data_IF_955724740641
#
_entry.id   IF_955724740641
#
_cell.length_a   1.000
_cell.length_b   1.000
_cell.length_c   1.000
_cell.angle_alpha   90.00
_cell.angle_beta   90.00
_cell.angle_gamma   90.00
#
_symmetry.space_group_name_H-M   'P 1'
#
loop_
_entity.id
_entity.type
_entity.pdbx_description
1 polymer ?
#
# COMPACT_ATOMS: atom_id res chain seq x y z
N UNK A 1 12.39 -32.01 5.96
CA UNK A 1 11.92 -30.37 4.42
C UNK A 1 10.77 -30.29 4.43
N UNK A 2 9.56 -30.52 4.89
CA UNK A 2 8.17 -30.02 5.11
C UNK A 2 8.15 -28.99 6.44
N UNK A 3 9.17 -28.74 7.59
CA UNK A 3 8.64 -28.10 8.60
C UNK A 3 8.82 -26.70 8.56
N UNK A 4 9.89 -26.76 7.94
CA UNK A 4 10.69 -24.75 7.88
C UNK A 4 9.57 -24.35 6.69
N UNK A 5 9.15 -24.83 5.29
CA UNK A 5 8.30 -24.24 4.44
C UNK A 5 7.17 -23.64 5.15
N UNK A 6 6.57 -24.93 6.16
CA UNK A 6 5.10 -24.78 7.13
C UNK A 6 5.22 -23.20 7.88
N UNK A 7 6.39 -23.27 8.28
CA UNK A 7 6.95 -22.11 9.15
C UNK A 7 6.99 -20.86 8.31
N UNK A 8 7.22 -20.86 7.27
CA UNK A 8 7.69 -19.58 6.87
C UNK A 8 6.23 -19.18 5.73
N UNK A 9 5.55 -20.15 5.76
CA UNK A 9 4.21 -19.35 5.02
C UNK A 9 3.42 -18.99 6.29
N UNK A 10 3.11 -19.44 7.26
CA UNK A 10 2.85 -19.00 8.30
C UNK A 10 2.97 -17.57 9.11
N UNK A 11 4.47 -17.58 9.10
CA UNK A 11 4.96 -16.10 9.37
C UNK A 11 4.54 -15.14 7.92
N UNK A 12 4.80 -15.73 6.71
CA UNK A 12 4.10 -14.57 6.05
C UNK A 12 2.77 -14.41 5.66
N UNK A 13 1.27 -15.33 6.44
CA UNK A 13 0.56 -15.21 6.74
C UNK A 13 0.28 -14.20 7.84
N UNK A 14 0.94 -13.96 8.84
CA UNK A 14 0.72 -13.03 10.31
C UNK A 14 0.98 -11.60 9.38
N UNK A 15 1.61 -11.51 8.40
CA UNK A 15 2.11 -9.96 7.69
C UNK A 15 0.82 -9.42 7.10
N UNK A 16 -0.19 -10.05 6.39
CA UNK A 16 -1.20 -10.02 6.08
C UNK A 16 -2.41 -8.72 5.77
N UNK A 17 -2.17 -8.73 7.71
CA UNK A 17 -2.83 -7.95 8.38
C UNK A 17 -2.41 -5.83 7.81
N UNK A 18 -1.18 -6.53 8.40
CA UNK A 18 -0.01 -5.08 7.66
C UNK A 18 -0.13 -4.69 6.73
N UNK A 19 -0.06 -5.75 5.49
CA UNK A 19 -0.52 -5.64 4.19
C UNK A 19 -1.84 -4.25 3.66
N UNK A 20 -2.49 -5.58 4.09
CA UNK A 20 -3.64 -4.71 3.96
C UNK A 20 -4.70 -3.03 4.96
N UNK A 21 -3.62 -3.23 5.87
CA UNK A 21 -3.86 -1.72 6.17
C UNK A 21 -2.94 -0.70 4.94
N UNK A 22 -1.75 -0.65 4.60
CA UNK A 22 -1.03 -0.20 3.47
C UNK A 22 -2.02 -0.01 2.17
N UNK A 23 -2.92 -1.46 2.22
CA UNK A 23 -3.59 -1.53 0.64
C UNK A 23 -4.72 -0.22 0.97
N UNK A 24 -5.56 -0.54 1.97
CA UNK A 24 -6.31 0.55 2.66
C UNK A 24 -6.13 1.81 2.63
N UNK A 25 -4.99 2.61 2.72
CA UNK A 25 -4.30 3.74 2.55
C UNK A 25 -4.30 4.15 1.18
N UNK A 26 -3.58 3.17 0.47
CA UNK A 26 -3.23 3.65 -1.32
C UNK A 26 -4.84 3.30 -1.48
N UNK A 27 -5.91 3.13 -1.48
CA UNK A 27 -6.82 3.23 -1.83
C UNK A 27 -8.04 3.75 -1.45
N UNK A 28 -7.71 4.65 0.36
CA UNK A 28 -7.87 5.99 0.40
C UNK A 28 -7.86 6.76 -0.40
N UNK A 29 -6.30 7.18 -0.88
CA UNK A 29 -5.93 8.44 -2.05
C UNK A 29 -6.66 8.18 -2.84
N UNK A 30 -6.76 6.60 -3.84
CA UNK A 30 -6.81 6.04 -5.14
C UNK A 30 -8.03 6.10 -5.50
N UNK A 31 -8.83 5.97 -4.60
CA UNK A 31 -10.66 5.75 -4.91
C UNK A 31 -10.85 7.13 -4.30
N UNK A 32 -10.45 8.04 -3.24
CA UNK A 32 -11.06 9.05 -3.36
C UNK A 32 -10.72 10.30 -4.24
N UNK A 33 -9.37 9.97 -4.83
CA UNK A 33 -9.02 11.17 -5.60
C UNK A 33 -9.79 11.03 -6.99
N UNK A 34 -9.38 9.88 -7.18
CA UNK A 34 -9.89 9.66 -8.95
C UNK A 34 -11.32 9.93 -9.38
N UNK A 35 -12.06 10.21 -8.39
CA UNK A 35 -13.27 10.51 -9.24
C UNK A 35 -13.59 11.91 -8.92
N UNK A 36 -13.01 13.02 -8.48
CA UNK A 36 -12.54 14.06 -8.46
C UNK A 36 -11.84 14.77 -9.60
N UNK A 37 -10.86 13.57 -9.99
CA UNK A 37 -9.75 13.79 -10.77
C UNK A 37 -10.62 13.47 -12.39
N UNK A 38 -11.66 12.87 -12.39
CA UNK A 38 -12.54 12.17 -13.70
C UNK A 38 -13.74 13.46 -14.30
N UNK A 39 -14.12 13.89 -12.63
CA UNK A 39 -14.94 15.22 -12.85
C UNK A 39 -14.74 16.26 -13.64
N UNK A 40 -13.20 16.52 -13.01
CA UNK A 40 -12.48 17.75 -13.12
C UNK A 40 -12.14 17.71 -15.14
N UNK A 41 -11.52 17.20 -15.32
CA UNK A 41 -10.73 16.62 -16.57
C UNK A 41 -12.45 16.48 -17.32
N UNK A 42 -13.64 16.01 -16.90
CA UNK A 42 -14.93 15.72 -17.80
C UNK A 42 -15.37 17.12 -17.88
N UNK A 43 -15.13 18.13 -17.14
CA UNK A 43 -15.66 19.49 -17.32
C UNK A 43 -14.44 20.12 -18.44
N UNK A 44 -13.41 20.11 -19.02
CA UNK A 44 -12.47 20.55 -19.14
C UNK A 44 -11.48 21.08 -19.02
N UNK A 45 -11.25 21.28 -17.40
CA UNK A 45 -10.99 22.08 -16.33
C UNK A 45 -9.62 21.04 -16.09
N UNK A 46 -8.30 20.99 -17.31
CA UNK A 46 -7.20 20.28 -17.24
C UNK A 46 -5.97 20.50 -15.82
N UNK A 47 -6.39 21.92 -15.66
CA UNK A 47 -5.35 22.77 -14.92
C UNK A 47 -6.15 21.68 -13.05
N UNK A 48 -7.25 22.21 -12.90
CA UNK A 48 -7.70 21.27 -11.42
C UNK A 48 -7.44 19.96 -11.57
N UNK A 49 -7.64 19.29 -12.48
CA UNK A 49 -7.01 17.71 -12.57
C UNK A 49 -6.14 17.59 -12.59
N UNK A 50 -5.32 18.24 -13.02
CA UNK A 50 -3.28 17.99 -12.49
C UNK A 50 -3.61 18.56 -11.11
N UNK A 51 -4.09 19.24 -10.77
CA UNK A 51 -3.70 19.56 -9.12
C UNK A 51 -4.29 18.82 -8.54
N UNK A 52 -5.68 18.08 -8.76
CA UNK A 52 -6.11 16.72 -8.01
C UNK A 52 -4.85 15.66 -7.93
N UNK A 53 -4.17 15.14 -9.38
CA UNK A 53 -3.37 14.34 -9.70
C UNK A 53 -2.06 14.12 -8.74
N UNK A 54 -1.63 15.82 -8.79
CA UNK A 54 -0.43 16.18 -8.06
C UNK A 54 -0.28 16.02 -6.66
N UNK A 55 -1.33 16.54 -6.21
CA UNK A 55 -1.56 16.81 -4.38
C UNK A 55 -2.03 14.74 -4.17
N UNK A 56 -2.79 13.99 -5.00
CA UNK A 56 -2.50 12.66 -5.25
C UNK A 56 -1.27 11.95 -4.86
N UNK A 57 -0.60 11.77 -6.00
CA UNK A 57 1.02 11.57 -5.75
C UNK A 57 1.48 11.77 -4.47
N UNK A 58 1.48 13.49 -4.08
CA UNK A 58 1.84 13.82 -2.82
C UNK A 58 1.73 13.47 -1.66
N UNK A 59 -0.14 12.93 -1.55
CA UNK A 59 -0.47 12.27 -0.47
C UNK A 59 0.45 10.69 -0.71
N UNK A 60 -0.02 10.27 -1.45
CA UNK A 60 0.67 8.49 -1.48
C UNK A 60 2.40 8.83 -0.94
N UNK A 61 3.02 9.63 -1.12
CA UNK A 61 4.58 9.34 -0.97
C UNK A 61 4.75 9.91 0.36
N UNK A 62 3.84 11.22 1.07
CA UNK A 62 3.65 11.21 2.46
C UNK A 62 3.12 10.23 3.48
N UNK A 63 2.26 9.51 2.98
CA UNK A 63 1.58 8.36 3.68
C UNK A 63 2.48 7.16 3.49
N UNK A 64 3.23 6.46 2.42
CA UNK A 64 4.41 5.77 2.35
C UNK A 64 5.06 5.96 3.04
N UNK A 65 5.64 6.64 2.63
CA UNK A 65 6.54 7.06 4.24
C UNK A 65 6.92 6.81 5.47
N UNK A 66 5.40 8.07 6.08
CA UNK A 66 5.07 7.91 7.18
C UNK A 66 4.87 6.29 7.50
N UNK A 67 4.24 5.47 6.72
CA UNK A 67 3.66 4.04 7.00
C UNK A 67 4.94 3.20 7.59
N UNK A 68 5.91 3.45 6.55
CA UNK A 68 7.40 2.66 6.18
C UNK A 68 7.99 3.40 7.83
N UNK A 69 7.98 3.79 8.12
CA UNK A 69 8.84 4.97 9.32
C UNK A 69 7.60 3.83 10.98
N UNK A 70 6.38 4.36 10.91
CA UNK A 70 5.85 3.92 11.21
C UNK A 70 5.82 2.50 11.47
N UNK A 71 6.01 1.42 10.96
CA UNK A 71 5.59 0.48 10.86
C UNK A 71 6.75 -0.28 10.81
N UNK A 72 8.18 0.18 10.69
CA UNK A 72 9.55 -0.21 11.16
C UNK A 72 9.94 0.07 12.97
N UNK A 73 8.93 1.02 12.75
CA UNK A 73 8.82 1.42 14.96
C UNK A 73 8.74 0.09 15.48
N UNK A 74 6.94 -0.23 15.12
CA UNK A 74 6.11 -0.85 15.42
C UNK A 74 6.01 -2.42 15.08
N UNK A 75 6.66 -2.69 14.09
CA UNK A 75 6.56 -4.08 13.33
C UNK A 75 7.10 -5.38 14.22
N UNK A 76 7.05 -5.24 15.65
CA UNK A 76 7.51 -6.39 16.43
C UNK A 76 6.59 -6.90 17.33
N UNK A 77 6.47 -5.61 18.00
CA UNK A 77 4.94 -5.71 18.70
C UNK A 77 3.67 -6.46 18.08
N UNK A 78 3.46 -5.29 17.32
CA UNK A 78 2.47 -5.79 15.80
C UNK A 78 2.06 -7.07 15.18
N UNK A 79 3.87 -7.55 14.77
CA UNK A 79 3.81 -9.39 15.03
C UNK A 79 3.57 -10.08 15.78
N UNK A 80 3.87 -9.64 17.27
CA UNK A 80 3.06 -10.47 17.99
C UNK A 80 1.92 -10.65 18.14
N UNK A 81 1.47 -8.82 17.97
CA UNK A 81 -0.08 -8.60 18.54
C UNK A 81 -1.11 -9.67 17.33
N UNK A 82 -0.52 -9.67 16.24
CA UNK A 82 -1.21 -10.57 14.86
C UNK A 82 -1.10 -12.26 14.85
N UNK A 83 -0.02 -12.73 15.97
CA UNK A 83 -0.47 -13.82 16.13
C UNK A 83 1.15 -14.55 16.07
N UNK A 84 2.14 -13.93 15.85
CA UNK A 84 3.75 -14.82 15.65
C UNK A 84 3.75 -15.12 16.53
N UNK A 85 4.18 -16.43 16.58
CA UNK A 85 5.12 -17.09 17.56
C UNK A 85 6.50 -16.90 17.41
N UNK A 86 7.09 -17.23 18.91
CA UNK A 86 8.59 -17.58 18.59
C UNK A 86 9.70 -18.42 17.53
N UNK A 87 8.96 -19.04 16.56
CA UNK A 87 9.27 -19.76 15.12
C UNK A 87 8.55 -19.60 14.08
N UNK A 88 8.17 -18.28 13.81
CA UNK A 88 7.67 -17.44 13.22
C UNK A 88 8.24 -16.08 13.01
N UNK A 89 8.70 -15.42 13.75
CA UNK A 89 8.70 -13.70 14.04
C UNK A 89 9.86 -13.69 13.52
N UNK A 90 10.99 -14.67 13.47
CA UNK A 90 12.07 -14.19 12.15
C UNK A 90 11.98 -14.32 10.81
N UNK A 91 11.06 -15.27 10.06
CA UNK A 91 10.90 -14.98 9.10
C UNK A 91 9.35 -13.76 8.59
N UNK A 92 8.72 -13.44 9.49
CA UNK A 92 7.48 -12.51 9.62
C UNK A 92 8.47 -11.13 9.53
N UNK A 93 9.30 -11.16 10.04
CA UNK A 93 10.00 -9.56 10.84
C UNK A 93 10.74 -9.44 9.54
N UNK A 94 11.35 -10.35 9.29
CA UNK A 94 12.53 -10.42 7.85
C UNK A 94 11.59 -9.80 6.22
N UNK A 95 10.42 -10.93 6.41
CA UNK A 95 9.33 -10.26 4.91
C UNK A 95 8.90 -8.82 5.45
N UNK A 96 8.36 -8.20 6.32
CA UNK A 96 7.61 -7.26 6.73
C UNK A 96 8.87 -6.36 6.56
N UNK A 97 10.23 -6.32 7.02
CA UNK A 97 11.01 -5.45 6.74
C UNK A 97 11.38 -4.92 5.39
N UNK A 98 12.08 -5.89 4.45
CA UNK A 98 11.43 -5.70 3.00
C UNK A 98 10.54 -4.99 2.28
N UNK A 99 8.95 -5.67 2.47
CA UNK A 99 7.63 -5.05 2.14
C UNK A 99 7.85 -3.75 2.44
N UNK A 100 7.95 -3.17 3.84
CA UNK A 100 7.79 -1.44 4.32
C UNK A 100 9.03 -0.85 3.67
N UNK A 101 10.32 -1.22 3.21
CA UNK A 101 10.94 -0.37 2.54
C UNK A 101 10.75 -0.22 1.16
N UNK A 102 9.69 -0.66 0.59
CA UNK A 102 9.29 -1.00 -1.18
C UNK A 102 8.19 -0.16 -0.73
N UNK A 103 7.30 0.28 0.59
CA UNK A 103 5.91 0.60 0.53
C UNK A 103 5.97 1.71 -0.40
N UNK A 104 6.53 2.98 -0.33
CA UNK A 104 5.87 4.03 -1.01
C UNK A 104 5.81 3.58 -2.57
N UNK A 105 6.95 2.18 -3.27
CA UNK A 105 6.27 2.21 -4.39
C UNK A 105 4.58 1.32 -4.90
N UNK A 106 5.03 0.50 -3.68
CA UNK A 106 3.62 -0.13 -3.36
C UNK A 106 2.24 0.70 -3.28
N UNK A 107 2.43 2.05 -2.39
CA UNK A 107 1.58 2.95 -2.74
C UNK A 107 1.02 3.87 -3.56
N UNK A 108 1.98 3.82 -4.48
CA UNK A 108 2.42 4.54 -5.50
C UNK A 108 1.68 3.61 -6.78
N UNK A 109 2.17 3.03 -6.86
CA UNK A 109 1.37 1.47 -7.68
C UNK A 109 -0.10 1.47 -7.59
N UNK A 110 -0.15 0.92 -6.45
CA UNK A 110 -1.76 1.19 -6.20
C UNK A 110 -2.92 2.29 -5.88
N UNK A 111 -2.11 2.99 -5.71
CA UNK A 111 -3.31 4.31 -5.88
C UNK A 111 -3.35 5.09 -7.20
N UNK A 112 -2.39 5.00 -7.90
CA UNK A 112 -2.03 5.80 -9.19
C UNK A 112 -2.93 4.79 -10.29
N UNK A 113 -2.87 3.40 -9.76
CA UNK A 113 -3.95 2.43 -10.65
C UNK A 113 -5.33 2.88 -11.10
N UNK A 114 -5.92 3.72 -9.62
CA UNK A 114 -7.47 4.24 -10.01
C UNK A 114 -7.52 5.36 -10.54
N UNK A 115 -6.27 6.01 -10.96
CA UNK A 115 -6.08 7.61 -11.70
C UNK A 115 -5.86 7.07 -13.36
N UNK A 116 -5.61 6.12 -13.33
CA UNK A 116 -5.10 5.40 -14.54
C UNK A 116 -6.72 4.96 -15.36
N UNK A 117 -7.20 4.25 -14.40
CA UNK A 117 -8.48 3.80 -14.99
C UNK A 117 -9.51 4.78 -14.92
N UNK A 118 -9.86 5.91 -14.30
CA UNK A 118 -10.01 7.05 -14.68
C UNK A 118 -9.79 7.65 -16.01
N UNK A 119 -8.65 7.60 -16.20
CA UNK A 119 -8.58 8.56 -17.41
C UNK A 119 -9.22 7.90 -18.69
N UNK A 120 -10.12 6.59 -18.84
CA UNK A 120 -10.46 5.50 -19.79
C UNK A 120 -10.03 4.55 -20.52
N UNK A 121 -8.38 4.30 -19.93
CA UNK A 121 -7.73 3.47 -20.03
C UNK A 121 -7.96 2.01 -19.21
N UNK A 122 -9.23 1.91 -18.82
CA UNK A 122 -9.79 0.61 -18.18
C UNK A 122 -9.30 -0.59 -18.66
N UNK A 123 -8.85 -0.46 -19.57
CA UNK A 123 -8.12 -1.68 -20.28
C UNK A 123 -6.17 -2.05 -19.72
N UNK A 124 -5.80 -0.79 -19.65
CA UNK A 124 -4.01 -0.75 -19.56
C UNK A 124 -4.56 -0.82 -17.79
N UNK A 125 -5.57 -0.20 -16.61
CA UNK A 125 -4.90 -0.60 -15.96
C UNK A 125 -5.23 -1.88 -15.31
N UNK A 126 -4.10 -2.56 -15.06
CA UNK A 126 -4.14 -4.06 -14.36
C UNK A 126 -3.20 -4.47 -14.54
#
# INVERSE_FOLDING_TARGET
MGENSSLALTGVGVCLPIITIVIAFANLIGMGGAPLFSIKRGEGNEKEAEAILGNSVTLLVIFGLCLTVVGLIVKRPLLYLLGASENTIEYANSYITIYLLGNVFVMMSLGLNSFINAQGFGKTGM
#
